data_IF_963757831939
#
_entry.id   IF_963757831939
#
_cell.length_a   1.000
_cell.length_b   1.000
_cell.length_c   1.000
_cell.angle_alpha   90.00
_cell.angle_beta   90.00
_cell.angle_gamma   90.00
#
_symmetry.space_group_name_H-M   'P 1'
#
loop_
_entity.id
_entity.type
_entity.pdbx_description
1 polymer ?
#
# COMPACT_ATOMS: atom_id res chain seq x y z
N UNK A 1 35.43 -20.43 -21.34
CA UNK A 1 34.51 -19.46 -20.26
C UNK A 1 34.26 -19.55 -19.36
N UNK A 2 34.44 -18.93 -18.54
CA UNK A 2 34.08 -19.22 -16.75
C UNK A 2 33.10 -17.67 -16.75
N UNK A 3 31.65 -18.08 -16.46
CA UNK A 3 30.65 -17.03 -16.52
C UNK A 3 30.65 -17.14 -14.74
N UNK A 4 30.46 -15.89 -14.22
CA UNK A 4 30.76 -16.34 -12.80
C UNK A 4 29.14 -14.95 -12.86
N UNK A 5 28.31 -15.74 -11.96
CA UNK A 5 27.05 -14.76 -11.54
C UNK A 5 26.93 -14.49 -10.09
N UNK A 6 26.65 -13.25 -10.17
CA UNK A 6 26.27 -12.34 -8.70
C UNK A 6 25.25 -12.60 -8.93
N UNK A 7 24.36 -13.70 -8.47
CA UNK A 7 23.28 -13.52 -7.87
C UNK A 7 22.95 -12.67 -6.83
N UNK A 8 21.74 -11.62 -6.81
CA UNK A 8 21.08 -11.27 -6.13
C UNK A 8 20.03 -11.80 -5.09
N UNK A 9 20.37 -12.08 -4.19
CA UNK A 9 18.98 -13.00 -3.13
C UNK A 9 17.85 -11.90 -2.81
N UNK A 10 16.83 -12.70 -3.54
CA UNK A 10 15.50 -12.14 -3.26
C UNK A 10 15.15 -12.14 -1.68
N UNK A 11 14.52 -11.08 -1.03
CA UNK A 11 14.52 -11.08 0.55
C UNK A 11 13.28 -10.05 1.05
N UNK A 12 12.37 -10.58 2.01
CA UNK A 12 11.33 -9.86 2.03
C UNK A 12 11.25 -8.76 3.23
N UNK A 13 10.52 -8.09 3.13
CA UNK A 13 10.60 -6.17 3.68
C UNK A 13 9.00 -5.95 4.39
N UNK A 14 9.35 -5.49 5.32
CA UNK A 14 7.91 -4.48 5.48
C UNK A 14 8.10 -3.24 5.79
N UNK A 15 6.72 -2.03 5.27
CA UNK A 15 6.32 -0.91 5.60
C UNK A 15 4.98 -0.92 5.99
N UNK A 16 5.26 0.27 6.96
CA UNK A 16 3.75 0.74 8.03
C UNK A 16 3.25 2.44 7.16
N UNK A 17 2.24 2.10 6.34
CA UNK A 17 1.54 3.25 5.38
C UNK A 17 0.96 3.25 5.73
N UNK A 18 0.65 4.83 5.12
CA UNK A 18 -0.90 5.19 5.98
C UNK A 18 -1.71 5.45 5.18
N UNK A 19 -3.12 4.86 5.79
CA UNK A 19 -4.34 5.28 4.53
C UNK A 19 -4.89 6.40 3.66
N UNK A 20 -4.81 6.88 2.63
CA UNK A 20 -5.28 7.90 2.20
C UNK A 20 -6.60 7.75 1.45
N UNK A 21 -7.76 8.59 1.45
CA UNK A 21 -9.05 8.79 0.54
C UNK A 21 -8.68 9.62 -0.02
N UNK A 22 -8.63 9.05 -1.59
CA UNK A 22 -8.91 10.08 -2.80
C UNK A 22 -10.41 9.92 -3.38
N UNK A 23 -10.87 10.92 -4.55
CA UNK A 23 -11.53 11.10 -4.89
C UNK A 23 -12.86 11.51 -3.76
N UNK A 24 -12.46 12.13 -2.42
CA UNK A 24 -14.06 12.80 -1.93
C UNK A 24 -14.10 13.81 -1.89
N UNK A 25 -15.70 14.49 -1.79
CA UNK A 25 -15.59 16.09 -1.58
C UNK A 25 -14.96 16.60 -0.30
N UNK A 26 -15.05 17.85 -0.91
CA UNK A 26 -14.16 18.28 0.63
C UNK A 26 -15.07 18.63 1.87
N UNK A 27 -16.16 18.11 1.94
CA UNK A 27 -17.00 18.69 3.24
C UNK A 27 -17.01 16.81 4.17
N UNK A 28 -16.65 15.97 2.82
CA UNK A 28 -16.47 14.67 3.63
C UNK A 28 -15.21 13.87 4.27
N UNK A 29 -15.21 13.32 5.35
CA UNK A 29 -14.09 13.00 5.91
C UNK A 29 -13.65 11.46 6.08
N UNK A 30 -13.46 10.64 5.40
CA UNK A 30 -13.55 9.27 5.41
C UNK A 30 -12.07 8.64 6.80
N UNK A 31 -12.23 8.04 7.25
CA UNK A 31 -11.81 7.67 8.54
C UNK A 31 -11.59 6.18 8.12
N UNK A 32 -10.28 5.33 7.88
CA UNK A 32 -10.36 4.29 8.14
C UNK A 32 -9.93 3.59 9.46
N UNK A 33 -10.17 2.35 10.08
CA UNK A 33 -10.11 1.50 10.82
C UNK A 33 -8.76 0.30 10.83
N UNK A 34 -7.88 0.12 10.97
CA UNK A 34 -6.51 1.20 10.80
C UNK A 34 -6.58 2.07 9.61
N UNK A 35 -5.58 2.88 10.45
CA UNK A 35 -5.24 4.12 9.66
C UNK A 35 -4.00 4.07 8.99
N UNK A 36 -3.22 2.84 9.60
CA UNK A 36 -2.00 2.77 9.27
C UNK A 36 -2.04 1.28 8.77
N UNK A 37 -1.63 0.76 7.42
CA UNK A 37 -1.25 -0.74 7.02
C UNK A 37 -0.18 -1.10 7.05
N UNK A 38 0.00 -2.02 6.93
CA UNK A 38 1.49 -2.71 6.65
C UNK A 38 1.58 -3.51 4.80
N UNK A 39 2.36 -2.96 4.40
CA UNK A 39 2.82 -3.16 2.97
C UNK A 39 4.28 -4.40 3.64
N UNK A 40 3.55 -5.51 2.67
CA UNK A 40 5.06 -6.44 2.30
C UNK A 40 5.41 -6.28 1.16
N UNK A 41 6.29 -6.60 0.72
CA UNK A 41 7.44 -6.06 -0.13
C UNK A 41 8.41 -7.16 -0.49
N UNK A 42 8.46 -7.75 -1.74
CA UNK A 42 10.01 -8.64 -2.00
C UNK A 42 10.93 -7.93 -2.84
N UNK A 43 12.48 -7.78 -2.35
CA UNK A 43 13.17 -6.99 -2.89
C UNK A 43 14.64 -7.76 -2.86
N UNK A 44 15.33 -7.06 -3.75
CA UNK A 44 16.93 -7.72 -3.95
C UNK A 44 17.62 -6.79 -2.80
N UNK A 45 18.04 -8.00 -2.17
CA UNK A 45 19.28 -7.92 -1.01
C UNK A 45 19.72 -6.78 -1.04
N UNK A 46 20.58 -6.72 -2.08
CA UNK A 46 21.38 -5.43 -2.01
C UNK A 46 20.73 -3.58 -1.87
N UNK A 47 19.34 -4.05 -2.59
CA UNK A 47 18.32 -2.88 -2.54
C UNK A 47 17.83 -2.43 -1.42
N UNK A 48 17.15 -3.36 -0.27
CA UNK A 48 16.79 -3.44 0.79
C UNK A 48 16.75 -2.08 1.30
N UNK A 49 18.00 -1.36 1.88
CA UNK A 49 18.20 -0.59 2.16
C UNK A 49 17.65 0.82 1.39
N UNK A 50 17.37 0.79 0.03
CA UNK A 50 16.96 1.88 -0.95
C UNK A 50 15.23 1.76 -1.08
N UNK A 51 14.03 1.02 -0.73
CA UNK A 51 13.01 1.04 -0.52
C UNK A 51 12.88 1.73 1.10
N UNK A 52 11.70 3.04 1.03
CA UNK A 52 11.40 4.10 1.87
C UNK A 52 9.87 3.13 1.82
N UNK A 53 9.20 3.76 2.96
CA UNK A 53 8.05 3.80 3.21
C UNK A 53 7.50 4.74 1.86
N UNK A 54 7.58 5.74 1.76
CA UNK A 54 7.52 6.85 0.51
C UNK A 54 7.21 6.13 -0.79
N UNK A 55 7.75 5.10 -0.70
CA UNK A 55 7.62 4.42 -1.94
C UNK A 55 6.14 3.64 -2.31
N UNK A 56 5.57 3.83 -1.51
CA UNK A 56 4.31 2.68 -1.22
C UNK A 56 2.97 4.22 -0.59
N UNK A 57 1.94 3.91 -1.59
CA UNK A 57 0.81 4.54 -1.43
C UNK A 57 -0.55 4.11 -1.54
N UNK A 58 -0.81 3.61 -0.18
CA UNK A 58 -2.63 3.01 -0.05
C UNK A 58 -3.40 4.33 0.17
N UNK A 59 -4.51 3.95 -0.69
CA UNK A 59 -5.76 4.73 -1.51
C UNK A 59 -6.83 4.14 -1.23
N UNK A 60 -7.75 4.72 -0.89
CA UNK A 60 -9.12 4.44 -0.43
C UNK A 60 -10.48 5.23 -1.36
N UNK A 61 -10.79 4.07 -2.42
CA UNK A 61 -11.67 5.15 -3.55
C UNK A 61 -13.26 5.67 -2.93
N UNK A 62 -13.18 6.72 -2.41
CA UNK A 62 -14.76 7.02 -2.20
C UNK A 62 -15.60 6.44 -3.39
N UNK A 63 -15.16 7.00 -4.49
CA UNK A 63 -16.40 6.43 -5.73
C UNK A 63 -16.54 5.21 -5.51
N UNK A 64 -16.27 3.88 -5.16
CA UNK A 64 -16.20 2.78 -5.15
C UNK A 64 -16.72 2.67 -4.05
N UNK A 65 -16.69 3.07 -2.41
CA UNK A 65 -17.60 3.18 -1.67
C UNK A 65 -19.23 3.68 -2.06
N UNK A 66 -19.31 4.61 -2.69
CA UNK A 66 -20.51 5.73 -2.79
C UNK A 66 -21.52 4.61 -4.21
N UNK A 67 -20.41 3.80 -4.75
CA UNK A 67 -21.19 3.08 -5.94
C UNK A 67 -21.83 1.58 -5.56
N UNK A 68 -20.59 0.89 -4.33
CA UNK A 68 -21.08 -0.05 -3.61
C UNK A 68 -20.89 -0.15 -2.38
N UNK A 69 -21.90 0.64 -1.80
CA UNK A 69 -22.20 0.95 -0.55
C UNK A 69 -21.27 -0.34 0.55
N UNK A 70 -20.59 -0.85 1.27
CA UNK A 70 -20.20 -1.93 2.06
C UNK A 70 -19.73 -1.71 3.27
N UNK A 71 -19.93 -3.06 4.58
CA UNK A 71 -19.28 -2.64 5.96
C UNK A 71 -17.50 -2.36 5.76
N UNK A 72 -17.51 -2.47 4.60
CA UNK A 72 -15.10 -2.58 4.49
C UNK A 72 -15.09 -2.12 3.06
N UNK A 73 -13.84 -1.55 2.97
CA UNK A 73 -13.49 -0.40 2.05
C UNK A 73 -12.64 -1.21 1.39
N UNK A 74 -12.21 -1.86 0.25
CA UNK A 74 -11.06 -2.17 -0.18
C UNK A 74 -10.14 -0.95 -0.50
N UNK A 75 -9.01 -1.60 0.40
CA UNK A 75 -7.14 -1.01 -0.52
C UNK A 75 -6.62 -0.93 -1.47
N UNK A 76 -6.34 0.09 -1.97
CA UNK A 76 -5.35 -0.05 -3.20
C UNK A 76 -3.84 0.20 -3.00
N UNK A 77 -3.24 -0.11 -3.48
CA UNK A 77 -1.47 0.04 -3.13
C UNK A 77 -0.83 0.29 -4.51
N UNK A 78 -0.45 1.13 -4.58
CA UNK A 78 0.46 1.60 -5.84
C UNK A 78 1.79 1.86 -5.37
N UNK A 79 2.25 1.20 -5.57
CA UNK A 79 4.32 1.30 -5.35
C UNK A 79 4.91 1.57 -6.36
N UNK A 80 5.73 2.77 -6.41
CA UNK A 80 6.38 3.49 -7.10
C UNK A 80 7.92 3.35 -6.74
N UNK A 81 8.29 2.26 -6.45
CA UNK A 81 9.95 1.51 -6.44
C UNK A 81 9.90 0.65 -7.10
N UNK A 82 11.29 1.05 -8.28
CA UNK A 82 11.92 0.21 -9.37
C UNK A 82 12.42 -0.81 -8.38
N UNK A 83 12.45 -1.22 -7.47
CA UNK A 83 13.44 -1.78 -6.76
C UNK A 83 13.02 -3.40 -5.94
N UNK A 84 11.57 -3.00 -5.77
CA UNK A 84 10.78 -3.78 -5.42
C UNK A 84 10.17 -4.15 -6.59
N UNK A 85 9.56 -5.77 -6.17
CA UNK A 85 9.96 -6.94 -7.44
C UNK A 85 8.02 -7.05 -7.28
N UNK A 86 7.43 -7.13 -6.53
CA UNK A 86 6.07 -7.43 -5.60
C UNK A 86 5.71 -7.06 -4.67
N UNK A 87 4.76 -6.15 -4.11
CA UNK A 87 4.05 -5.97 -2.75
C UNK A 87 2.78 -6.05 -2.82
N UNK A 88 2.29 -6.32 -1.06
CA UNK A 88 1.08 -6.67 -1.06
C UNK A 88 0.71 -6.21 0.02
N UNK A 89 -0.72 -5.88 0.52
CA UNK A 89 -1.11 -5.51 1.78
C UNK A 89 -1.39 -6.78 2.77
N UNK A 90 -1.11 -7.17 3.95
CA UNK A 90 -1.40 -7.73 5.06
C UNK A 90 -3.36 -7.93 4.83
N UNK A 91 -3.55 -6.91 5.18
CA UNK A 91 -5.19 -6.46 4.99
C UNK A 91 -6.02 -5.91 3.65
N UNK A 92 -6.28 -5.93 2.97
CA UNK A 92 -6.91 -6.07 1.34
C UNK A 92 -8.03 -4.65 1.73
N UNK A 93 -8.52 -5.11 3.09
CA UNK A 93 -10.26 -4.75 3.33
C UNK A 93 -10.22 -3.93 4.82
N UNK A 94 -10.16 -3.01 4.74
CA UNK A 94 -10.84 -2.14 6.27
C UNK A 94 -11.95 -1.23 6.47
N UNK A 95 -12.21 -1.78 7.89
CA UNK A 95 -13.24 -1.08 8.29
C UNK A 95 -13.23 0.24 8.10
N UNK A 96 -14.41 1.11 7.89
CA UNK A 96 -14.38 2.88 7.31
C UNK A 96 -15.72 3.75 7.82
N UNK A 97 -15.24 4.69 8.57
CA UNK A 97 -16.23 5.97 8.82
C UNK A 97 -16.08 7.21 7.99
N UNK A 98 -17.38 7.35 8.05
CA UNK A 98 -17.58 8.79 6.77
C UNK A 98 -18.51 9.63 7.52
N UNK A 99 -17.46 10.93 8.13
CA UNK A 99 -18.41 11.78 9.12
C UNK A 99 -18.42 13.13 7.89
N UNK A 100 -19.69 13.90 7.85
CA UNK A 100 -19.61 15.38 7.44
C UNK A 100 -19.14 16.36 8.52
N UNK A 101 -18.28 16.97 7.85
CA UNK A 101 -17.69 18.16 8.38
C UNK A 101 -19.03 19.43 9.04
#
# INVERSE_FOLDING_TARGET
MKVTLFPDVLTEGSADVTIVAVNKPKNLIIRTFPQTVKVRYTVGSMAYRLVRPSDFQVHVDYLEIADHPSDKCKLHLVCNSRFVREAHLDAQQVDYLIEQQ
#
